data_IF_640787759827
#
_entry.id   IF_640787759827
#
_cell.length_a   1.000
_cell.length_b   1.000
_cell.length_c   1.000
_cell.angle_alpha   90.00
_cell.angle_beta   90.00
_cell.angle_gamma   90.00
#
_symmetry.space_group_name_H-M   'P 1'
#
loop_
_entity.id
_entity.type
_entity.pdbx_description
1 polymer ?
#
# COMPACT_ATOMS: atom_id res chain seq x y z
N UNK A 1 44.66 -17.91 -13.38
CA UNK A 1 43.44 -17.86 -13.15
C UNK A 1 43.13 -17.43 -11.67
N UNK A 2 41.89 -16.20 -11.16
CA UNK A 2 41.53 -16.06 -9.93
C UNK A 2 40.81 -16.77 -9.36
N UNK A 3 40.50 -17.64 -7.70
CA UNK A 3 39.08 -17.43 -7.60
C UNK A 3 37.90 -17.68 -7.75
N UNK A 4 37.71 -15.40 -7.83
CA UNK A 4 37.11 -14.88 -7.59
C UNK A 4 36.30 -14.64 -9.35
N UNK A 5 37.43 -15.06 -10.40
CA UNK A 5 36.88 -14.86 -12.17
C UNK A 5 36.07 -16.45 -11.93
N UNK A 6 36.28 -17.59 -11.46
CA UNK A 6 35.58 -18.58 -11.52
C UNK A 6 34.14 -18.42 -10.99
N UNK A 7 33.85 -17.82 -9.61
CA UNK A 7 32.48 -17.17 -8.73
C UNK A 7 31.64 -16.37 -9.73
N UNK A 8 32.62 -15.22 -10.70
CA UNK A 8 31.65 -15.10 -11.23
C UNK A 8 31.06 -15.49 -12.66
N UNK A 9 32.01 -16.65 -12.89
CA UNK A 9 31.95 -17.16 -14.00
C UNK A 9 30.59 -18.33 -13.81
N UNK A 10 30.03 -19.05 -12.61
CA UNK A 10 29.50 -19.88 -12.49
C UNK A 10 28.29 -19.06 -12.09
N UNK A 11 27.80 -17.77 -11.49
CA UNK A 11 27.25 -16.55 -11.53
C UNK A 11 26.50 -16.36 -12.67
N UNK A 12 27.49 -15.87 -13.83
CA UNK A 12 26.94 -15.25 -15.13
C UNK A 12 26.70 -17.11 -16.00
N UNK A 13 26.86 -18.21 -15.39
CA UNK A 13 26.68 -19.69 -16.55
C UNK A 13 25.25 -19.77 -15.81
N UNK A 14 24.89 -19.73 -14.61
CA UNK A 14 23.46 -20.26 -14.00
C UNK A 14 22.62 -19.56 -14.60
N UNK A 15 22.57 -18.06 -14.47
CA UNK A 15 22.33 -17.15 -15.41
C UNK A 15 21.44 -16.89 -16.40
N UNK A 16 22.52 -17.77 -17.48
CA UNK A 16 22.32 -17.78 -18.83
C UNK A 16 21.40 -19.24 -18.72
N UNK A 17 21.95 -19.66 -18.26
CA UNK A 17 20.77 -21.19 -18.59
C UNK A 17 19.70 -20.91 -17.98
N UNK A 18 19.27 -20.11 -16.96
CA UNK A 18 17.61 -19.84 -16.75
C UNK A 18 17.06 -19.21 -17.52
N UNK A 19 18.13 -18.30 -18.61
CA UNK A 19 17.69 -17.27 -20.02
C UNK A 19 17.59 -18.25 -21.21
N UNK A 20 18.15 -19.25 -20.94
CA UNK A 20 17.98 -20.19 -22.18
C UNK A 20 17.13 -21.69 -22.48
N UNK A 21 15.97 -21.05 -21.27
CA UNK A 21 14.69 -22.12 -21.51
C UNK A 21 14.33 -21.44 -22.92
N UNK A 22 14.59 -22.14 -23.94
CA UNK A 22 13.41 -22.20 -25.46
C UNK A 22 12.70 -21.74 -24.92
N UNK A 23 11.59 -21.25 -24.91
CA UNK A 23 10.14 -20.77 -24.63
C UNK A 23 8.94 -21.68 -25.26
N UNK A 24 9.48 -22.85 -24.82
CA UNK A 24 8.16 -23.68 -25.71
C UNK A 24 6.80 -22.83 -24.58
N UNK A 25 5.74 -23.15 -25.65
CA UNK A 25 4.90 -22.17 -25.39
C UNK A 25 3.80 -22.90 -24.33
N UNK A 26 4.71 -23.85 -23.61
CA UNK A 26 3.60 -24.89 -22.69
C UNK A 26 4.61 -24.67 -20.94
N UNK A 27 5.28 -24.05 -21.15
CA UNK A 27 5.96 -23.52 -19.85
C UNK A 27 5.46 -22.14 -19.00
N UNK A 28 4.66 -22.89 -18.51
CA UNK A 28 3.05 -21.27 -17.72
C UNK A 28 4.34 -21.62 -16.43
N UNK A 29 5.19 -20.98 -16.02
CA UNK A 29 5.93 -20.76 -14.43
C UNK A 29 4.88 -19.93 -13.54
N UNK A 30 3.92 -20.54 -12.87
CA UNK A 30 3.24 -19.47 -12.40
C UNK A 30 2.98 -20.16 -10.54
N UNK A 31 4.51 -19.79 -9.63
CA UNK A 31 4.56 -19.89 -8.52
C UNK A 31 6.27 -20.26 -8.02
N UNK A 32 6.35 -20.22 -6.66
CA UNK A 32 7.60 -21.02 -6.62
C UNK A 32 7.88 -22.25 -6.74
N UNK A 33 8.75 -23.07 -7.47
CA UNK A 33 8.95 -24.20 -7.92
C UNK A 33 9.32 -25.19 -6.94
N UNK A 34 8.34 -26.02 -5.69
CA UNK A 34 9.37 -26.33 -4.48
C UNK A 34 10.37 -27.88 -4.71
N UNK A 35 10.45 -28.15 -5.96
CA UNK A 35 10.86 -29.32 -6.10
C UNK A 35 11.36 -29.28 -7.64
N UNK A 36 12.71 -29.59 -7.93
CA UNK A 36 13.16 -30.07 -8.74
C UNK A 36 13.58 -31.39 -9.25
N UNK A 37 13.08 -31.62 -10.48
CA UNK A 37 13.81 -33.06 -10.94
C UNK A 37 15.55 -33.17 -11.32
N UNK A 38 16.06 -34.08 -10.61
CA UNK A 38 17.30 -34.53 -10.82
C UNK A 38 17.47 -34.72 -12.44
N UNK A 39 18.80 -34.99 -12.78
CA UNK A 39 19.09 -35.26 -14.08
C UNK A 39 18.67 -36.78 -14.04
N UNK A 40 18.21 -37.67 -12.94
CA UNK A 40 17.76 -39.24 -12.87
C UNK A 40 16.18 -39.06 -12.86
N UNK A 41 15.78 -37.93 -12.98
CA UNK A 41 13.83 -37.61 -13.13
C UNK A 41 13.61 -38.23 -11.57
N UNK A 42 14.69 -37.67 -10.44
CA UNK A 42 13.79 -37.51 -8.96
C UNK A 42 13.54 -36.59 -8.62
N UNK A 43 12.72 -36.61 -8.05
CA UNK A 43 12.38 -34.86 -7.58
C UNK A 43 13.04 -34.80 -5.98
N UNK A 44 13.46 -33.42 -6.38
CA UNK A 44 14.31 -33.29 -5.13
C UNK A 44 13.61 -31.83 -4.69
N UNK A 45 13.28 -32.21 -3.14
CA UNK A 45 12.58 -30.45 -2.20
C UNK A 45 13.78 -29.11 -2.66
N UNK A 46 13.46 -28.30 -2.87
CA UNK A 46 14.64 -26.95 -3.24
C UNK A 46 13.67 -26.36 -1.15
N UNK A 47 14.86 -27.03 -0.81
CA UNK A 47 14.35 -26.65 1.22
C UNK A 47 14.70 -25.21 1.86
N UNK A 48 15.44 -24.94 0.57
CA UNK A 48 16.01 -23.12 0.13
C UNK A 48 14.72 -22.25 0.11
N UNK A 49 14.16 -22.93 -0.87
CA UNK A 49 12.69 -22.33 -1.28
C UNK A 49 11.48 -22.11 -0.62
N UNK A 50 11.34 -23.11 0.28
CA UNK A 50 10.56 -23.76 1.38
C UNK A 50 10.60 -23.10 2.83
N UNK A 51 11.77 -23.07 3.30
CA UNK A 51 12.57 -22.12 4.41
C UNK A 51 12.17 -21.01 4.12
N UNK A 52 12.57 -19.95 2.85
CA UNK A 52 12.09 -18.73 2.70
C UNK A 52 11.09 -18.47 2.64
N UNK A 53 10.41 -19.56 1.93
CA UNK A 53 8.68 -18.74 2.26
C UNK A 53 7.72 -19.06 3.66
N UNK A 54 8.49 -20.08 4.36
CA UNK A 54 8.28 -20.23 5.51
C UNK A 54 8.39 -18.89 6.85
N UNK A 55 9.41 -18.12 6.64
CA UNK A 55 10.36 -17.43 7.37
C UNK A 55 8.91 -15.57 6.33
N UNK A 56 9.01 -15.54 5.39
CA UNK A 56 8.35 -14.96 4.56
C UNK A 56 6.70 -14.77 5.87
N UNK A 57 6.31 -16.27 5.15
CA UNK A 57 5.16 -16.24 6.33
C UNK A 57 4.79 -15.67 7.83
N UNK A 58 5.75 -15.60 8.23
CA UNK A 58 5.53 -15.72 9.99
C UNK A 58 5.99 -14.12 10.00
N UNK A 59 7.00 -13.73 9.11
CA UNK A 59 7.25 -11.87 9.42
C UNK A 59 6.02 -11.80 9.31
N UNK A 60 5.13 -11.92 7.45
CA UNK A 60 4.09 -11.51 7.36
C UNK A 60 2.86 -11.17 8.71
N UNK A 61 2.67 -12.53 8.97
CA UNK A 61 1.45 -13.13 9.91
C UNK A 61 2.23 -11.79 11.48
N UNK A 62 3.29 -11.81 11.54
CA UNK A 62 3.60 -10.87 13.01
C UNK A 62 3.51 -9.43 12.41
N UNK A 63 3.63 -8.52 11.31
CA UNK A 63 3.38 -7.05 11.18
C UNK A 63 2.11 -6.82 10.95
N UNK A 64 1.13 -8.17 10.34
CA UNK A 64 -0.26 -8.04 10.70
C UNK A 64 -0.94 -8.02 11.56
N UNK A 65 -0.10 -8.87 12.27
CA UNK A 65 -0.59 -9.39 14.23
C UNK A 65 -0.43 -8.14 14.91
N UNK A 66 0.47 -7.40 14.71
CA UNK A 66 0.77 -6.41 15.35
C UNK A 66 -0.13 -5.25 15.10
N UNK A 67 0.02 -5.10 13.72
CA UNK A 67 -0.80 -4.00 12.83
C UNK A 67 -2.71 -3.83 13.52
N UNK A 68 -2.78 -5.03 13.61
CA UNK A 68 -4.75 -5.40 14.47
C UNK A 68 -4.48 -5.11 16.02
N UNK A 69 -3.34 -5.66 16.91
CA UNK A 69 -3.24 -5.36 17.83
C UNK A 69 -2.74 -3.83 18.54
N UNK A 70 -2.17 -2.58 17.95
CA UNK A 70 -2.21 -1.45 17.83
C UNK A 70 -3.70 -0.83 17.19
N UNK A 71 -4.03 -1.46 15.97
CA UNK A 71 -5.43 -0.62 15.61
C UNK A 71 -6.27 -0.66 16.81
N UNK A 72 -6.66 -2.04 17.14
CA UNK A 72 -7.32 -2.25 18.60
C UNK A 72 -7.19 -1.30 20.01
N UNK A 73 -5.65 -1.06 20.30
CA UNK A 73 -5.16 -0.24 21.05
C UNK A 73 -5.72 1.26 20.86
N UNK A 74 -5.61 1.56 19.59
CA UNK A 74 -5.39 3.27 18.98
C UNK A 74 -6.64 3.42 19.23
N UNK A 75 -8.07 2.64 18.74
CA UNK A 75 -9.45 2.83 18.79
C UNK A 75 -9.79 2.83 20.10
N UNK A 76 -9.23 2.23 21.10
CA UNK A 76 -9.87 2.39 22.46
C UNK A 76 -9.31 3.68 23.15
N UNK A 77 -8.23 3.93 22.30
CA UNK A 77 -7.71 5.22 23.21
C UNK A 77 -8.33 6.49 22.83
N UNK A 78 -8.33 6.71 21.26
CA UNK A 78 -9.61 7.84 21.11
C UNK A 78 -10.71 8.05 21.29
N UNK A 79 -11.35 6.69 21.76
CA UNK A 79 -12.75 6.24 22.55
C UNK A 79 -12.41 6.90 23.84
N UNK A 80 -11.60 6.96 24.49
CA UNK A 80 -11.18 7.36 25.94
C UNK A 80 -10.74 8.68 26.26
N UNK A 81 -9.84 8.85 25.30
CA UNK A 81 -9.28 10.29 25.60
C UNK A 81 -9.35 11.64 24.75
N UNK A 82 -10.41 11.58 23.66
CA UNK A 82 -10.69 12.66 23.20
C UNK A 82 -12.19 13.03 23.81
N UNK A 83 -11.99 14.59 24.20
CA UNK A 83 -12.60 15.25 24.36
C UNK A 83 -13.60 16.08 23.28
N UNK A 84 -12.84 16.31 21.89
CA UNK A 84 -13.53 17.39 21.35
C UNK A 84 -14.76 15.67 20.32
N UNK A 85 -16.06 15.68 19.77
CA UNK A 85 -16.44 15.17 19.52
C UNK A 85 -16.17 15.27 17.64
N UNK A 86 -15.59 16.37 17.42
CA UNK A 86 -15.62 16.31 15.98
C UNK A 86 -14.02 15.87 15.59
N UNK A 87 -12.90 16.09 16.44
CA UNK A 87 -11.67 15.56 16.10
C UNK A 87 -11.84 14.12 16.77
N UNK A 88 -12.81 13.35 17.82
CA UNK A 88 -12.74 11.80 17.79
C UNK A 88 -13.12 11.63 16.14
N UNK A 89 -14.12 12.02 15.78
CA UNK A 89 -14.74 11.49 14.26
C UNK A 89 -14.07 11.59 13.51
N UNK A 90 -12.83 12.31 13.31
CA UNK A 90 -11.77 12.52 12.22
C UNK A 90 -10.35 11.52 12.88
N UNK A 91 -10.46 11.40 13.77
CA UNK A 91 -9.27 10.23 13.66
C UNK A 91 -10.03 9.05 14.06
N UNK A 92 -11.35 8.53 14.16
CA UNK A 92 -11.75 7.06 14.19
C UNK A 92 -12.07 7.18 12.61
N UNK A 93 -12.21 8.09 11.69
CA UNK A 93 -12.48 7.68 10.50
C UNK A 93 -10.99 7.09 9.76
N UNK A 94 -9.94 8.18 10.27
CA UNK A 94 -8.46 7.73 9.61
C UNK A 94 -8.07 6.40 10.24
N UNK A 95 -8.60 6.00 11.44
CA UNK A 95 -8.13 4.52 11.75
C UNK A 95 -9.12 3.65 11.00
N UNK A 96 -10.44 3.59 10.53
CA UNK A 96 -11.06 2.72 9.75
C UNK A 96 -10.52 2.70 8.44
N UNK A 97 -10.08 3.92 8.17
CA UNK A 97 -9.24 3.58 6.59
C UNK A 97 -7.85 3.04 6.78
N UNK A 98 -7.09 2.89 7.35
CA UNK A 98 -5.84 2.75 8.13
C UNK A 98 -5.90 1.34 8.43
N UNK A 99 -6.98 0.83 8.82
CA UNK A 99 -7.09 -0.93 9.00
C UNK A 99 -8.12 -1.28 7.97
N UNK A 100 -8.70 -0.67 7.29
CA UNK A 100 -9.35 -1.09 5.65
C UNK A 100 -8.19 -1.49 4.77
N UNK A 101 -7.55 -0.29 4.52
CA UNK A 101 -6.33 -0.14 3.32
C UNK A 101 -5.64 -2.03 4.33
N UNK A 102 -4.98 -1.95 5.58
CA UNK A 102 -4.13 -3.37 5.81
C UNK A 102 -4.88 -4.14 5.82
N UNK A 103 -6.41 -4.58 5.34
CA UNK A 103 -7.13 -6.00 5.19
C UNK A 103 -6.91 -5.76 3.75
N UNK A 104 -6.46 -5.11 2.99
CA UNK A 104 -6.67 -4.99 1.82
C UNK A 104 -6.13 -5.94 0.37
N UNK A 105 -4.38 -5.53 1.12
CA UNK A 105 -3.24 -6.87 0.91
C UNK A 105 -3.61 -8.20 1.02
N UNK A 106 -3.83 -8.13 2.25
CA UNK A 106 -4.38 -9.38 2.82
C UNK A 106 -5.82 -10.32 1.76
N UNK A 107 -6.32 -9.20 1.67
CA UNK A 107 -7.52 -9.84 0.17
C UNK A 107 -7.10 -10.31 -1.07
N UNK A 108 -6.12 -9.31 -0.99
CA UNK A 108 -5.78 -8.97 -3.33
C UNK A 108 -4.28 -10.05 -3.02
N UNK A 109 -3.40 -10.14 -2.24
CA UNK A 109 -1.88 -10.34 -2.33
C UNK A 109 -1.89 -11.74 -1.34
N UNK A 110 -2.19 -11.84 -0.38
CA UNK A 110 -2.35 -12.90 0.46
C UNK A 110 -3.33 -14.05 0.22
N UNK A 111 -4.39 -13.71 -0.18
CA UNK A 111 -5.39 -15.53 -0.24
C UNK A 111 -5.08 -15.57 -2.13
N UNK A 112 -4.89 -15.13 -3.06
CA UNK A 112 -4.32 -15.69 -3.93
C UNK A 112 -3.24 -16.87 -3.93
N UNK A 113 -2.16 -15.93 -3.49
CA UNK A 113 -1.10 -16.54 -2.91
C UNK A 113 -1.40 -17.45 -2.50
N UNK A 114 -1.76 -18.29 -1.15
CA UNK A 114 -2.01 -18.88 -0.50
C UNK A 114 -2.67 -19.98 -1.40
N UNK A 115 -3.89 -19.83 -2.08
CA UNK A 115 -4.53 -20.75 -2.97
C UNK A 115 -3.60 -21.26 -3.85
N UNK A 116 -2.68 -20.59 -4.47
CA UNK A 116 -2.06 -21.01 -5.71
C UNK A 116 -0.60 -21.72 -4.59
N UNK A 117 0.02 -21.48 -4.07
CA UNK A 117 1.12 -22.55 -3.11
C UNK A 117 -0.01 -23.78 -2.37
N UNK A 118 -1.09 -23.86 -1.69
CA UNK A 118 -1.25 -24.91 -1.29
C UNK A 118 -1.80 -25.82 -2.71
N UNK A 119 -2.78 -24.96 -3.08
CA UNK A 119 -3.76 -25.13 -4.07
C UNK A 119 -3.00 -26.21 -5.41
N UNK A 120 -1.70 -25.62 -6.14
CA UNK A 120 -1.04 -26.25 -6.29
C UNK A 120 -0.34 -27.40 -6.18
N UNK A 121 -0.13 -27.48 -4.59
CA UNK A 121 0.21 -28.81 -4.31
C UNK A 121 -0.17 -29.60 -3.84
N UNK A 122 -1.70 -29.58 -3.28
CA UNK A 122 -2.75 -30.23 -3.59
C UNK A 122 -3.89 -31.00 -4.84
N UNK A 123 -3.10 -30.36 -6.20
CA UNK A 123 -3.82 -30.40 -7.19
C UNK A 123 -5.02 -30.00 -7.55
N UNK A 124 -6.06 -29.61 -6.17
CA UNK A 124 -7.45 -29.12 -6.19
C UNK A 124 -7.51 -27.67 -7.29
N UNK A 125 -6.39 -27.18 -7.14
CA UNK A 125 -6.63 -25.65 -8.04
C UNK A 125 -5.91 -26.02 -9.62
N UNK A 126 -6.63 -25.27 -11.06
CA UNK A 126 -6.87 -25.74 -11.93
C UNK A 126 -5.09 -24.75 -12.17
N UNK A 127 -4.54 -25.70 -13.04
CA UNK A 127 -3.14 -24.91 -13.95
C UNK A 127 -3.38 -23.14 -14.20
N UNK A 128 -4.34 -22.79 -14.78
CA UNK A 128 -4.46 -21.17 -14.83
C UNK A 128 -4.48 -20.44 -13.95
N UNK A 129 -4.84 -20.96 -12.30
CA UNK A 129 -5.08 -20.09 -11.67
C UNK A 129 -3.74 -19.68 -11.28
N UNK A 130 -2.53 -19.78 -11.70
CA UNK A 130 -1.38 -19.12 -11.61
C UNK A 130 -1.63 -17.96 -12.59
N UNK A 131 -2.63 -17.63 -13.42
CA UNK A 131 -2.47 -16.69 -13.97
C UNK A 131 -3.44 -15.17 -13.44
N UNK A 132 -4.60 -15.78 -12.94
CA UNK A 132 -5.15 -14.73 -11.54
C UNK A 132 -4.44 -14.25 -10.75
N UNK A 133 -3.02 -15.14 -9.66
CA UNK A 133 -2.52 -14.22 -9.18
C UNK A 133 -1.65 -12.97 -9.26
N UNK A 134 -1.05 -12.65 -10.24
CA UNK A 134 -0.51 -11.67 -10.74
C UNK A 134 -1.77 -10.52 -10.85
N UNK A 135 -2.72 -10.85 -11.42
CA UNK A 135 -3.82 -9.83 -11.58
C UNK A 135 -4.38 -8.87 -10.78
N UNK A 136 -4.51 -10.13 -9.56
CA UNK A 136 -5.21 -9.44 -8.38
C UNK A 136 -3.50 -8.73 -7.82
N UNK A 137 -2.73 -9.37 -7.86
CA UNK A 137 -1.43 -8.38 -7.09
C UNK A 137 -1.42 -7.61 -7.68
N UNK A 138 -1.09 -7.41 -9.05
CA UNK A 138 -1.69 -5.69 -10.09
C UNK A 138 -2.72 -5.08 -9.36
N UNK A 139 -4.14 -5.81 -9.22
CA UNK A 139 -5.19 -4.97 -9.07
C UNK A 139 -5.24 -4.22 -7.40
N UNK A 140 -4.37 -5.03 -6.63
CA UNK A 140 -4.48 -4.54 -5.26
C UNK A 140 -3.89 -2.77 -4.98
N UNK A 141 -2.93 -2.18 -5.68
CA UNK A 141 -2.74 -1.40 -5.84
C UNK A 141 -3.90 0.21 -6.28
N UNK A 142 -4.92 -0.42 -7.35
CA UNK A 142 -6.20 0.26 -7.85
C UNK A 142 -7.02 0.16 -6.52
N UNK A 143 -7.46 -0.87 -6.37
CA UNK A 143 -8.17 -0.86 -4.84
C UNK A 143 -7.93 -0.18 -3.98
N UNK A 144 -6.87 -0.26 -3.42
CA UNK A 144 -6.45 0.74 -2.37
C UNK A 144 -6.24 1.52 -2.34
N UNK A 145 -5.89 2.43 -3.66
CA UNK A 145 -6.84 4.20 -3.80
C UNK A 145 -7.96 4.48 -3.73
N UNK A 146 -8.67 3.29 -4.22
CA UNK A 146 -10.05 2.94 -4.19
C UNK A 146 -10.91 3.41 -3.40
N UNK A 147 -10.23 2.56 -2.36
CA UNK A 147 -10.85 2.33 -0.95
C UNK A 147 -10.58 3.40 -0.05
N UNK A 148 -9.11 4.25 -0.20
CA UNK A 148 -9.14 5.55 0.26
C UNK A 148 -10.14 6.73 0.10
N UNK A 149 -10.42 6.74 -1.36
CA UNK A 149 -11.31 7.83 -2.21
C UNK A 149 -12.05 7.80 -1.38
N UNK A 150 -12.95 6.15 -1.81
CA UNK A 150 -14.13 5.75 -0.78
C UNK A 150 -14.35 5.81 0.46
N UNK A 151 -14.08 5.66 1.54
CA UNK A 151 -13.84 6.02 2.72
C UNK A 151 -13.71 7.24 3.29
N UNK A 152 -13.09 8.12 2.93
CA UNK A 152 -12.49 9.61 3.42
C UNK A 152 -13.83 10.71 2.95
N UNK A 153 -14.61 10.57 3.68
CA UNK A 153 -15.84 11.46 3.07
C UNK A 153 -15.45 12.63 2.84
N UNK A 154 -14.48 13.59 3.70
CA UNK A 154 -13.65 14.92 3.20
C UNK A 154 -12.71 15.01 2.31
N UNK A 155 -11.70 13.95 1.64
CA UNK A 155 -11.13 13.94 0.73
C UNK A 155 -12.52 13.65 -0.33
N UNK A 156 -13.22 12.76 -0.38
CA UNK A 156 -14.01 12.74 -1.86
C UNK A 156 -14.80 14.43 -1.89
N UNK A 157 -14.86 14.99 -1.18
CA UNK A 157 -15.72 16.22 -1.10
C UNK A 157 -14.45 17.58 -1.40
N UNK A 158 -13.59 17.54 -1.02
CA UNK A 158 -12.14 18.32 -1.63
C UNK A 158 -12.17 17.59 -3.11
N UNK A 159 -12.07 16.70 -3.32
CA UNK A 159 -11.47 16.05 -4.71
C UNK A 159 -12.47 16.58 -5.79
N UNK A 160 -14.13 16.51 -5.17
CA UNK A 160 -15.05 17.05 -6.40
C UNK A 160 -14.61 18.54 -6.48
N UNK A 161 -14.37 19.69 -5.27
CA UNK A 161 -14.30 20.95 -5.24
C UNK A 161 -13.01 21.09 -6.01
N UNK A 162 -11.91 20.87 -6.53
CA UNK A 162 -10.59 20.38 -7.47
C UNK A 162 -11.07 19.94 -8.47
N UNK A 163 -11.85 18.60 -8.53
CA UNK A 163 -12.29 18.26 -9.51
C UNK A 163 -13.39 19.24 -10.76
N UNK A 164 -14.14 19.81 -10.10
CA UNK A 164 -15.29 21.09 -10.56
C UNK A 164 -14.62 21.73 -10.79
N UNK A 165 -13.39 22.94 -10.47
CA UNK A 165 -12.34 23.91 -10.76
C UNK A 165 -11.68 23.41 -11.89
N UNK A 166 -11.36 22.26 -12.24
CA UNK A 166 -10.55 22.12 -13.20
C UNK A 166 -11.13 21.49 -14.53
N UNK A 167 -12.34 21.09 -14.52
CA UNK A 167 -13.13 20.66 -15.53
C UNK A 167 -14.26 21.96 -16.00
N UNK A 168 -14.65 23.08 -15.07
CA UNK A 168 -15.61 23.75 -15.16
C UNK A 168 -14.09 25.44 -15.35
N UNK A 169 -13.70 25.89 -16.47
CA UNK A 169 -12.96 26.87 -16.90
C UNK A 169 -13.34 28.56 -15.93
N UNK A 170 -12.86 28.55 -14.95
CA UNK A 170 -13.24 29.66 -14.35
C UNK A 170 -13.09 30.82 -14.96
N UNK A 171 -14.48 31.48 -15.45
CA UNK A 171 -14.36 32.74 -16.04
C UNK A 171 -13.79 33.73 -14.97
N UNK A 172 -12.69 34.24 -15.62
CA UNK A 172 -12.11 35.49 -14.78
C UNK A 172 -12.72 36.33 -14.14
N UNK A 173 -13.73 36.87 -13.19
CA UNK A 173 -14.22 37.57 -12.87
C UNK A 173 -14.73 38.32 -11.47
N UNK A 174 -14.48 38.45 -10.77
CA UNK A 174 -14.76 39.52 -9.17
C UNK A 174 -13.78 38.87 -8.23
N UNK A 175 -12.70 38.21 -8.15
CA UNK A 175 -12.04 37.81 -6.73
C UNK A 175 -10.99 39.25 -6.22
N UNK A 176 -10.70 40.10 -7.41
CA UNK A 176 -9.84 41.20 -7.39
C UNK A 176 -9.87 42.58 -6.50
N UNK A 177 -11.71 42.69 -6.63
CA UNK A 177 -12.05 44.46 -6.53
C UNK A 177 -12.76 45.00 -4.70
N UNK A 178 -12.13 43.52 -3.90
CA UNK A 178 -12.67 43.86 -3.28
C UNK A 178 -11.59 44.15 -2.02
N UNK A 179 -10.61 44.84 -2.76
CA UNK A 179 -9.32 44.62 -1.74
C UNK A 179 -8.83 46.12 -1.67
N UNK A 180 -9.29 47.74 -2.23
CA UNK A 180 -8.88 48.68 -2.17
C UNK A 180 -9.90 49.23 -1.96
N UNK A 181 -10.41 49.19 -0.59
CA UNK A 181 -10.47 50.27 0.18
C UNK A 181 -9.74 50.14 1.43
N UNK A 182 -9.20 52.18 0.97
CA UNK A 182 -7.97 52.46 1.76
C UNK A 182 -8.49 52.68 2.90
N UNK A 183 -7.91 53.00 4.47
CA UNK A 183 -8.14 53.26 5.74
C UNK A 183 -7.46 54.58 5.62
N UNK A 184 -8.83 55.32 5.85
CA UNK A 184 -8.42 56.77 6.16
C UNK A 184 -7.68 57.51 7.19
N UNK A 185 -6.63 58.16 7.25
CA UNK A 185 -5.85 58.49 8.46
C UNK A 185 -6.86 59.36 9.96
N UNK A 186 -6.54 58.91 11.18
CA UNK A 186 -7.76 59.71 11.83
C UNK A 186 -6.28 60.17 12.20
N UNK A 187 -6.60 61.54 12.70
CA UNK A 187 -5.75 62.52 13.14
C UNK A 187 -6.04 62.51 15.05
N UNK A 188 -5.17 62.87 15.86
CA UNK A 188 -5.28 63.29 17.29
C UNK A 188 -5.63 62.53 18.46
N UNK A 189 -5.35 62.33 19.59
CA UNK A 189 -4.72 63.49 20.02
C UNK A 189 -3.69 63.29 21.47
N UNK A 190 -2.71 63.54 21.57
CA UNK A 190 -1.59 63.40 22.64
C UNK A 190 -2.75 63.94 23.85
N UNK A 191 -2.93 63.14 25.17
CA UNK A 191 -3.48 64.05 26.36
C UNK A 191 -2.08 63.82 27.80
N UNK A 192 -1.55 63.83 27.99
CA UNK A 192 -0.27 63.65 28.88
C UNK A 192 -1.38 64.64 30.58
N UNK A 193 -1.29 63.91 31.67
CA UNK A 193 -1.14 63.52 32.33
C UNK A 193 -0.63 62.39 33.35
N UNK A 194 0.44 62.62 34.26
CA UNK A 194 0.83 63.90 35.26
C UNK A 194 0.06 63.80 36.97
N UNK A 195 1.15 63.20 37.67
CA UNK A 195 1.27 63.54 39.20
C UNK A 195 0.23 62.35 40.18
N UNK A 196 1.55 62.13 40.63
CA UNK A 196 1.03 62.07 42.72
C UNK A 196 -0.06 60.95 42.90
N UNK A 197 0.36 60.03 43.69
CA UNK A 197 1.22 60.05 45.27
C UNK A 197 1.71 58.99 45.29
#
# INVERSE_FOLDING_TARGET
>A
MQPSDIRRMLSYTETKEFLNITLTPDIYYYGPVFSHPDNYGVEHYDWIMVSGTVIALCVFSGLYGATCITGIKLYYYVKRNTTSGTVQRFQLQLLFLLLAQAISPFIFEFVPVFVVLIGGRTGIVPHNWGICAPLFIGGYSGCDAILALLLFKTYRQRTREILKLQWWPRHPSKIFQSGAEEPTPMSGTLKSAGASR
#
